data_IF_649090115530
#
_entry.id   IF_649090115530
#
_cell.length_a   1.000
_cell.length_b   1.000
_cell.length_c   1.000
_cell.angle_alpha   90.00
_cell.angle_beta   90.00
_cell.angle_gamma   90.00
#
_symmetry.space_group_name_H-M   'P 1'
#
loop_
_entity.id
_entity.type
_entity.pdbx_description
1 polymer ?
#
# COMPACT_ATOMS: atom_id res chain seq x y z
N UNK A 1 35.20 15.20 13.58
CA UNK A 1 35.66 14.19 13.02
C UNK A 1 35.49 12.82 14.29
N UNK A 2 34.67 11.94 13.55
CA UNK A 2 33.38 11.38 13.59
C UNK A 2 33.27 9.77 14.80
N UNK A 3 32.38 9.13 14.63
CA UNK A 3 31.53 8.04 15.02
C UNK A 3 30.20 7.62 14.34
N UNK A 4 29.89 7.85 13.05
CA UNK A 4 29.39 7.12 12.42
C UNK A 4 29.46 6.24 12.29
N UNK A 5 28.45 4.80 12.59
CA UNK A 5 28.14 4.00 11.68
C UNK A 5 26.68 2.68 12.05
N UNK A 6 26.32 2.93 10.62
CA UNK A 6 25.32 2.28 10.06
C UNK A 6 25.66 0.78 10.37
N UNK A 7 23.63 0.09 10.67
CA UNK A 7 23.36 -1.50 9.98
C UNK A 7 24.22 -2.47 9.44
N UNK A 8 23.63 -3.24 9.35
CA UNK A 8 23.02 -4.95 8.70
C UNK A 8 23.46 -5.78 9.15
N UNK A 9 22.51 -6.66 9.33
CA UNK A 9 21.61 -7.75 8.67
C UNK A 9 22.79 -8.94 9.32
N UNK A 10 21.79 -10.53 9.76
CA UNK A 10 22.41 -11.55 9.58
C UNK A 10 22.89 -12.33 7.94
N UNK A 11 23.72 -13.64 8.29
CA UNK A 11 23.00 -14.80 7.95
C UNK A 11 24.27 -16.02 8.11
N UNK A 12 23.33 -16.66 8.76
CA UNK A 12 23.84 -18.53 9.11
C UNK A 12 24.96 -18.41 7.44
N UNK A 13 25.72 -19.67 7.86
CA UNK A 13 25.99 -20.28 6.50
C UNK A 13 26.70 -21.44 7.33
N UNK A 14 25.28 -22.69 7.24
CA UNK A 14 25.87 -24.21 7.44
C UNK A 14 27.05 -24.72 6.05
N UNK A 15 27.73 -25.39 6.19
CA UNK A 15 29.02 -25.94 5.55
C UNK A 15 29.07 -27.50 5.73
N UNK A 16 28.33 -28.17 5.05
CA UNK A 16 28.48 -29.61 4.94
C UNK A 16 28.94 -30.17 3.60
N UNK A 17 30.11 -30.62 3.98
CA UNK A 17 30.25 -31.80 2.85
C UNK A 17 31.92 -32.37 2.63
N UNK A 18 32.38 -33.54 2.63
CA UNK A 18 32.94 -34.71 3.50
C UNK A 18 34.11 -34.63 2.63
N UNK A 19 34.99 -35.62 3.10
CA UNK A 19 36.26 -36.16 2.95
C UNK A 19 36.32 -36.58 1.41
N UNK A 20 37.30 -36.68 0.88
CA UNK A 20 37.82 -37.69 -0.69
C UNK A 20 38.74 -38.88 0.19
N UNK A 21 38.09 -40.04 -0.55
CA UNK A 21 39.25 -41.70 -0.84
C UNK A 21 39.41 -41.28 -2.32
N UNK A 22 40.50 -41.44 -2.63
CA UNK A 22 41.12 -41.47 -4.00
C UNK A 22 41.58 -43.30 -4.10
N UNK A 23 40.97 -43.94 -5.39
CA UNK A 23 41.46 -44.58 -5.90
C UNK A 23 41.87 -44.55 -7.57
N UNK A 24 42.57 -45.07 -8.03
CA UNK A 24 43.35 -44.73 -9.51
C UNK A 24 42.45 -46.18 -10.54
N UNK A 25 42.47 -45.67 -11.83
CA UNK A 25 41.97 -46.72 -12.65
C UNK A 25 42.67 -47.61 -13.79
N UNK A 26 42.31 -48.61 -14.32
CA UNK A 26 43.27 -48.90 -15.46
C UNK A 26 43.07 -48.90 -16.69
N UNK A 27 43.52 -49.39 -17.70
CA UNK A 27 43.67 -48.50 -19.28
C UNK A 27 43.13 -49.26 -20.21
N UNK A 28 42.56 -48.61 -21.17
CA UNK A 28 42.99 -48.78 -22.60
C UNK A 28 42.00 -49.81 -23.45
N UNK A 29 41.47 -49.40 -24.62
CA UNK A 29 41.45 -49.59 -25.49
C UNK A 29 41.00 -48.80 -26.85
N UNK A 30 41.26 -48.28 -27.88
CA UNK A 30 41.45 -47.85 -29.19
C UNK A 30 40.35 -48.56 -30.15
N UNK A 31 40.03 -47.79 -31.07
CA UNK A 31 40.33 -47.52 -32.48
C UNK A 31 40.34 -46.28 -33.25
N UNK A 32 40.98 -45.66 -34.07
CA UNK A 32 41.24 -45.02 -34.80
C UNK A 32 40.28 -45.24 -36.37
N UNK A 33 39.87 -44.28 -36.69
CA UNK A 33 39.24 -44.22 -38.38
C UNK A 33 39.37 -42.61 -38.33
N UNK A 34 40.55 -42.80 -39.19
CA UNK A 34 41.25 -41.30 -39.57
C UNK A 34 40.13 -41.19 -41.07
N UNK A 35 38.97 -39.83 -40.75
CA UNK A 35 39.35 -39.28 -41.73
C UNK A 35 40.04 -38.11 -42.10
N UNK A 36 39.96 -38.13 -43.24
CA UNK A 36 40.98 -36.81 -43.59
C UNK A 36 40.75 -35.45 -42.51
N UNK A 37 41.78 -34.41 -42.23
CA UNK A 37 41.84 -33.57 -41.16
C UNK A 37 40.84 -32.46 -42.40
N UNK A 38 41.00 -32.43 -43.93
CA UNK A 38 40.41 -31.33 -44.01
C UNK A 38 38.65 -32.23 -44.20
N UNK A 39 38.67 -32.98 -44.45
CA UNK A 39 37.04 -33.86 -44.64
C UNK A 39 36.23 -33.07 -43.30
N UNK A 40 36.83 -33.35 -41.75
CA UNK A 40 36.46 -32.77 -40.47
C UNK A 40 36.30 -31.82 -40.45
N UNK A 41 37.43 -30.53 -41.12
CA UNK A 41 37.41 -29.11 -40.87
C UNK A 41 36.30 -28.72 -42.39
N UNK A 42 36.05 -29.27 -43.20
CA UNK A 42 34.76 -28.90 -44.12
C UNK A 42 33.71 -29.12 -43.29
N UNK A 43 33.44 -30.52 -42.98
CA UNK A 43 32.08 -30.53 -41.81
C UNK A 43 31.89 -29.45 -40.92
N UNK A 44 33.01 -29.42 -40.14
CA UNK A 44 32.76 -28.47 -38.83
C UNK A 44 32.47 -26.98 -39.51
N UNK A 45 32.97 -26.16 -40.48
CA UNK A 45 32.92 -25.08 -41.03
C UNK A 45 31.34 -24.81 -41.87
N UNK A 46 30.82 -26.59 -42.26
CA UNK A 46 29.33 -26.44 -43.05
C UNK A 46 28.70 -26.24 -42.04
N UNK A 47 28.82 -27.23 -40.39
CA UNK A 47 27.77 -27.07 -39.86
C UNK A 47 28.09 -25.54 -39.01
N UNK A 48 28.82 -24.87 -39.00
CA UNK A 48 29.15 -23.31 -38.58
C UNK A 48 28.16 -22.54 -39.31
N UNK A 49 28.18 -22.83 -40.42
CA UNK A 49 27.56 -21.97 -41.52
C UNK A 49 26.38 -22.03 -41.20
N UNK A 50 25.27 -23.57 -41.08
CA UNK A 50 24.10 -23.90 -40.78
C UNK A 50 23.86 -23.26 -39.30
N UNK A 51 24.83 -23.30 -38.26
CA UNK A 51 23.90 -22.46 -37.28
C UNK A 51 24.03 -21.41 -36.95
N UNK A 52 24.94 -20.76 -37.96
CA UNK A 52 24.99 -19.22 -38.14
C UNK A 52 23.95 -18.71 -39.05
N UNK A 53 23.74 -19.44 -40.11
CA UNK A 53 22.21 -19.20 -40.71
C UNK A 53 20.84 -19.48 -40.16
N UNK A 54 20.72 -20.12 -38.85
CA UNK A 54 19.68 -20.90 -38.56
C UNK A 54 19.59 -19.67 -37.46
N UNK A 55 20.83 -18.92 -36.83
CA UNK A 55 20.79 -17.88 -35.88
C UNK A 55 20.43 -16.96 -36.60
N UNK A 56 20.61 -16.66 -37.98
CA UNK A 56 20.04 -15.21 -38.17
C UNK A 56 18.75 -15.24 -38.70
N UNK A 57 18.13 -16.64 -39.53
CA UNK A 57 16.57 -16.81 -39.92
C UNK A 57 15.92 -16.49 -38.44
N UNK A 58 16.30 -16.76 -37.21
CA UNK A 58 15.60 -16.42 -36.00
C UNK A 58 15.49 -15.62 -35.90
N UNK A 59 16.58 -14.69 -35.56
CA UNK A 59 16.73 -12.83 -35.48
C UNK A 59 15.59 -12.26 -36.19
N UNK A 60 16.09 -12.77 -37.89
CA UNK A 60 15.26 -12.09 -38.48
C UNK A 60 13.90 -11.91 -38.44
N UNK A 61 13.47 -13.50 -38.29
CA UNK A 61 11.67 -13.92 -37.67
C UNK A 61 11.08 -13.32 -36.41
N UNK A 62 12.22 -12.80 -35.53
CA UNK A 62 11.85 -12.03 -34.38
C UNK A 62 11.79 -10.50 -34.49
N UNK A 63 12.59 -9.89 -35.30
CA UNK A 63 12.82 -8.54 -35.43
C UNK A 63 11.47 -8.48 -36.54
N UNK A 64 11.17 -8.93 -37.65
CA UNK A 64 10.24 -8.92 -38.16
C UNK A 64 8.61 -9.70 -37.06
N UNK A 65 8.61 -9.95 -36.82
CA UNK A 65 7.36 -10.18 -35.63
C UNK A 65 7.54 -9.49 -34.92
N UNK A 66 8.24 -8.73 -34.06
CA UNK A 66 8.23 -7.31 -33.29
C UNK A 66 8.12 -6.18 -34.19
N UNK A 67 8.39 -6.06 -35.41
CA UNK A 67 7.95 -4.50 -35.73
C UNK A 67 6.73 -4.77 -36.44
N UNK A 68 6.17 -6.09 -36.95
CA UNK A 68 4.73 -6.84 -37.26
C UNK A 68 3.54 -6.71 -36.15
N UNK A 69 3.90 -6.50 -34.94
CA UNK A 69 3.33 -6.27 -33.82
C UNK A 69 2.59 -4.94 -33.68
N UNK A 70 2.89 -4.46 -34.34
CA UNK A 70 2.80 -2.21 -34.01
C UNK A 70 1.87 -1.72 -34.90
N UNK A 71 1.02 -2.60 -35.97
CA UNK A 71 0.28 -2.65 -37.09
C UNK A 71 -1.03 -3.47 -37.41
N UNK A 72 -1.23 -4.11 -36.11
CA UNK A 72 -3.19 -4.82 -36.52
C UNK A 72 -3.13 -4.66 -34.53
N UNK A 73 -2.92 -3.23 -34.30
CA UNK A 73 -4.13 -2.62 -33.58
C UNK A 73 -4.91 -1.37 -34.30
N UNK A 74 -5.61 -1.74 -34.99
CA UNK A 74 -5.89 -1.05 -35.78
C UNK A 74 -7.27 -1.33 -36.69
N UNK A 75 -8.38 -1.98 -36.18
CA UNK A 75 -9.41 -1.90 -36.38
C UNK A 75 -10.42 -2.20 -35.22
N UNK A 76 -10.75 -1.20 -34.32
CA UNK A 76 -11.68 -1.08 -33.52
C UNK A 76 -13.01 -1.06 -34.55
N UNK A 77 -13.33 -2.22 -34.51
CA UNK A 77 -15.07 -2.05 -34.83
C UNK A 77 -15.41 -1.07 -33.91
N UNK A 78 -16.13 -0.26 -34.40
CA UNK A 78 -17.66 0.76 -33.82
C UNK A 78 -18.83 0.20 -33.49
N UNK A 79 -18.38 -0.51 -32.04
CA UNK A 79 -19.39 -0.91 -31.33
C UNK A 79 -20.17 0.01 -30.70
N UNK A 80 -21.07 0.46 -30.78
CA UNK A 80 -22.12 1.19 -30.54
C UNK A 80 -22.35 1.05 -28.99
N UNK A 81 -21.82 1.97 -28.19
CA UNK A 81 -22.02 1.97 -26.81
C UNK A 81 -21.32 1.53 -26.22
N UNK A 82 -20.07 1.47 -25.41
CA UNK A 82 -19.84 1.30 -24.48
C UNK A 82 -20.40 2.28 -22.93
N UNK A 83 -21.08 1.97 -22.34
CA UNK A 83 -21.37 2.47 -21.14
C UNK A 83 -20.91 3.17 -19.85
N UNK A 84 -19.49 2.96 -20.37
CA UNK A 84 -18.49 3.56 -19.18
C UNK A 84 -17.11 3.33 -19.72
N UNK A 85 -16.84 4.76 -20.34
CA UNK A 85 -15.45 4.59 -20.98
C UNK A 85 -14.38 4.62 -19.49
N UNK A 86 -13.18 3.75 -20.07
CA UNK A 86 -11.79 3.67 -19.06
C UNK A 86 -11.60 5.18 -17.97
N UNK A 87 -12.51 4.66 -16.85
CA UNK A 87 -12.09 6.08 -15.99
C UNK A 87 -11.37 7.12 -15.83
N UNK A 88 -10.98 8.07 -16.91
CA UNK A 88 -10.51 9.28 -16.78
C UNK A 88 -10.78 10.04 -15.44
N UNK A 89 -9.48 10.58 -15.21
CA UNK A 89 -9.71 11.16 -13.37
C UNK A 89 -10.78 11.89 -13.61
N UNK A 90 -12.01 11.97 -12.68
CA UNK A 90 -13.19 12.24 -12.67
C UNK A 90 -13.10 14.04 -12.66
N UNK A 91 -12.17 14.32 -11.83
CA UNK A 91 -11.58 15.51 -10.67
C UNK A 91 -10.83 16.50 -11.68
N UNK A 92 -10.81 16.07 -12.56
CA UNK A 92 -9.77 17.08 -13.89
C UNK A 92 -11.25 17.79 -14.31
N UNK A 93 -12.04 18.00 -13.96
CA UNK A 93 -13.69 18.64 -14.09
C UNK A 93 -13.22 19.35 -13.17
N UNK A 94 -13.53 20.84 -14.03
CA UNK A 94 -13.57 22.24 -12.96
C UNK A 94 -14.26 22.00 -12.22
N UNK A 95 -14.64 22.31 -10.76
CA UNK A 95 -15.85 22.21 -9.94
C UNK A 95 -16.47 23.62 -10.39
N UNK A 96 -17.72 23.49 -11.24
CA UNK A 96 -18.23 24.56 -11.37
C UNK A 96 -18.53 25.23 -10.55
N UNK A 97 -19.32 24.84 -9.14
CA UNK A 97 -19.30 25.23 -7.96
C UNK A 97 -17.96 25.97 -7.64
N UNK A 98 -18.31 27.20 -7.53
CA UNK A 98 -17.00 27.98 -7.39
C UNK A 98 -17.33 28.56 -5.60
N UNK A 99 -16.69 27.38 -4.74
CA UNK A 99 -16.56 27.35 -3.65
C UNK A 99 -15.84 28.79 -2.88
N UNK A 100 -16.33 29.67 -2.26
CA UNK A 100 -15.92 30.61 -1.42
C UNK A 100 -15.45 30.18 -0.25
N UNK A 101 -13.89 30.44 -0.19
CA UNK A 101 -12.73 29.96 0.97
C UNK A 101 -11.99 28.83 0.22
N UNK A 102 -11.57 28.59 1.65
CA UNK A 102 -10.68 27.73 1.78
C UNK A 102 -11.21 25.95 1.22
N UNK A 103 -10.76 25.20 0.49
CA UNK A 103 -11.38 23.76 0.47
C UNK A 103 -11.17 22.74 1.61
N UNK A 104 -12.23 22.68 2.33
CA UNK A 104 -12.69 21.37 3.46
C UNK A 104 -11.61 19.90 3.35
N UNK A 105 -11.14 20.01 4.21
CA UNK A 105 -9.90 18.17 4.54
C UNK A 105 -10.65 17.41 4.95
N UNK A 106 -10.82 16.30 4.57
CA UNK A 106 -11.07 15.25 4.64
C UNK A 106 -10.38 14.01 4.79
N UNK A 107 -9.85 13.70 6.26
CA UNK A 107 -9.26 12.11 6.39
C UNK A 107 -9.73 11.22 6.52
N UNK A 108 -9.28 10.16 6.00
CA UNK A 108 -10.24 7.91 5.85
C UNK A 108 -9.21 7.97 6.28
N UNK A 109 -9.67 7.40 7.56
CA UNK A 109 -8.50 5.84 7.95
C UNK A 109 -9.10 4.65 7.38
N UNK A 110 -8.69 3.51 6.52
CA UNK A 110 -8.74 2.29 6.57
C UNK A 110 -7.57 1.41 7.32
N UNK A 111 -8.26 1.25 8.49
CA UNK A 111 -8.24 0.33 9.48
C UNK A 111 -7.14 -1.23 9.14
N UNK A 112 -6.35 -1.56 9.37
CA UNK A 112 -4.96 -2.23 8.77
C UNK A 112 -4.84 -2.29 6.83
N UNK A 113 -5.41 -1.19 6.33
CA UNK A 113 -4.87 -1.27 5.05
C UNK A 113 -3.76 -0.81 4.76
N UNK A 114 -2.83 -2.16 4.64
CA UNK A 114 -1.48 -2.79 3.95
C UNK A 114 -1.35 -1.80 2.23
N UNK A 115 -0.45 -1.15 2.48
CA UNK A 115 0.20 -0.68 0.60
C UNK A 115 0.10 -1.92 -0.22
N UNK A 116 0.31 -3.19 0.27
CA UNK A 116 0.23 -4.16 -0.78
C UNK A 116 -1.06 -4.26 -1.73
N UNK A 117 -2.25 -4.20 -0.68
CA UNK A 117 -3.67 -4.31 -1.40
C UNK A 117 -3.98 -3.24 -2.28
N UNK A 118 -3.37 -1.83 -2.60
CA UNK A 118 -4.04 -1.20 -3.78
C UNK A 118 -3.69 -1.52 -5.01
N UNK A 119 -2.56 -2.98 -4.89
CA UNK A 119 -2.24 -3.82 -5.99
C UNK A 119 -2.47 -5.06 -6.10
N UNK A 120 -2.97 -5.82 -4.73
CA UNK A 120 -2.94 -6.89 -4.99
C UNK A 120 -4.89 -7.46 -4.56
N UNK A 121 -5.46 -6.51 -4.48
CA UNK A 121 -6.76 -6.41 -4.07
C UNK A 121 -7.46 -5.50 -5.25
N UNK A 122 -8.55 -5.80 -5.37
CA UNK A 122 -9.67 -4.89 -6.51
C UNK A 122 -10.05 -3.44 -5.91
N UNK A 123 -9.62 -2.78 -5.96
CA UNK A 123 -9.61 -1.27 -4.92
C UNK A 123 -9.75 -0.26 -6.34
N UNK A 124 -10.18 -0.36 -7.74
CA UNK A 124 -10.40 0.85 -8.39
C UNK A 124 -10.71 1.89 -7.81
N UNK A 125 -11.10 2.35 -6.82
CA UNK A 125 -11.52 3.91 -6.51
C UNK A 125 -10.12 4.14 -5.78
N UNK A 126 -9.91 3.08 -5.03
CA UNK A 126 -8.44 3.92 -3.85
C UNK A 126 -7.46 3.93 -5.02
N UNK A 127 -7.23 2.97 -5.63
CA UNK A 127 -5.91 3.07 -7.19
C UNK A 127 -6.44 4.26 -8.17
N UNK A 128 -7.53 4.83 -8.08
CA UNK A 128 -7.68 6.04 -9.19
C UNK A 128 -7.29 7.06 -8.83
N UNK A 129 -7.84 7.19 -7.17
CA UNK A 129 -7.73 8.38 -6.43
C UNK A 129 -5.97 8.53 -6.50
N UNK A 130 -5.29 7.73 -6.03
CA UNK A 130 -3.72 7.44 -6.20
C UNK A 130 -3.15 7.92 -7.56
N UNK A 131 -3.67 7.22 -8.46
CA UNK A 131 -3.47 7.92 -10.13
C UNK A 131 -3.76 9.43 -10.43
N UNK A 132 -4.83 9.84 -10.32
CA UNK A 132 -5.46 11.10 -10.24
C UNK A 132 -4.83 12.20 -9.55
N UNK A 133 -4.23 11.20 -8.16
CA UNK A 133 -3.82 12.57 -7.11
C UNK A 133 -2.15 12.60 -6.61
N UNK A 134 -1.73 12.52 -5.61
CA UNK A 134 -0.76 12.41 -4.90
C UNK A 134 -0.93 11.00 -4.19
N UNK A 135 0.69 10.29 -4.56
CA UNK A 135 0.36 8.88 -3.80
C UNK A 135 2.04 8.62 -3.35
N UNK A 136 1.97 8.66 -2.10
CA UNK A 136 3.35 8.26 -1.78
C UNK A 136 3.67 6.34 -1.98
N UNK A 137 5.16 6.41 -1.68
CA UNK A 137 4.94 4.50 -1.69
C UNK A 137 4.54 3.48 -0.91
N UNK A 138 4.68 4.13 0.34
CA UNK A 138 4.06 3.76 1.23
C UNK A 138 3.96 4.66 2.74
N UNK A 139 3.85 4.82 3.88
CA UNK A 139 3.66 5.69 4.80
C UNK A 139 3.91 4.24 6.31
N UNK A 140 5.12 4.67 6.96
CA UNK A 140 6.05 4.00 8.19
C UNK A 140 4.65 4.32 8.89
N UNK A 141 4.03 3.59 9.95
CA UNK A 141 3.65 3.62 11.28
C UNK A 141 4.89 3.82 12.33
N UNK A 142 4.22 4.49 13.62
CA UNK A 142 5.23 4.23 14.53
C UNK A 142 5.01 3.43 15.67
N UNK A 143 6.05 3.15 15.84
CA UNK A 143 5.67 1.50 17.07
C UNK A 143 5.31 2.14 18.23
N UNK A 144 4.98 0.91 18.53
CA UNK A 144 3.96 -0.25 17.86
C UNK A 144 3.13 0.16 16.91
N UNK A 145 3.19 -0.72 16.39
CA UNK A 145 1.66 -0.42 14.84
C UNK A 145 0.71 -0.98 14.99
N UNK A 146 -0.01 -0.45 16.36
CA UNK A 146 -1.53 -0.38 16.89
C UNK A 146 -2.31 0.57 16.39
N UNK A 147 -3.52 0.31 16.56
CA UNK A 147 -4.78 1.32 15.85
C UNK A 147 -4.58 2.23 16.62
N UNK A 148 -4.43 2.41 17.97
CA UNK A 148 -4.65 3.98 19.01
C UNK A 148 -3.47 4.45 18.74
N UNK A 149 -2.22 4.37 19.00
CA UNK A 149 -1.27 4.83 18.98
C UNK A 149 -0.77 5.72 17.54
N UNK A 150 -1.14 5.04 16.27
CA UNK A 150 -0.78 5.42 15.36
C UNK A 150 -1.84 6.53 14.63
N UNK A 151 -3.61 6.06 15.26
CA UNK A 151 -4.60 7.39 14.73
C UNK A 151 -4.60 8.25 15.95
N UNK A 152 -3.79 8.78 16.85
CA UNK A 152 -3.38 9.80 17.38
C UNK A 152 -2.47 9.91 16.74
N UNK A 153 -1.09 9.35 16.61
CA UNK A 153 0.08 9.73 15.98
C UNK A 153 -0.12 11.42 14.76
N UNK A 154 -1.04 10.18 13.88
CA UNK A 154 -1.66 10.96 12.75
C UNK A 154 -2.60 11.79 13.22
N UNK A 155 -3.13 12.61 14.27
CA UNK A 155 -3.95 13.19 14.54
C UNK A 155 -3.25 14.64 15.25
N UNK A 156 -1.76 14.66 15.81
CA UNK A 156 -1.30 15.13 16.91
C UNK A 156 0.47 15.55 16.39
N UNK A 157 1.05 14.74 15.14
CA UNK A 157 2.35 14.91 14.81
C UNK A 157 3.33 14.30 15.95
N UNK A 158 2.84 13.39 16.92
CA UNK A 158 3.69 13.25 18.13
C UNK A 158 4.39 11.78 17.94
N UNK A 159 4.93 11.25 18.85
CA UNK A 159 5.17 9.99 19.08
C UNK A 159 4.47 9.39 20.00
N UNK A 160 4.20 7.68 20.08
CA UNK A 160 3.53 7.06 21.16
C UNK A 160 3.72 7.67 22.56
N UNK A 161 5.38 7.68 22.78
CA UNK A 161 5.32 8.22 23.69
C UNK A 161 5.71 9.76 24.41
N UNK A 162 5.42 10.47 23.44
CA UNK A 162 5.10 11.84 23.85
C UNK A 162 3.64 11.79 23.72
N UNK A 163 2.83 11.45 23.11
CA UNK A 163 1.31 11.68 23.19
C UNK A 163 0.68 10.82 24.34
N UNK A 164 0.90 9.92 24.84
CA UNK A 164 0.72 9.19 26.05
C UNK A 164 0.22 7.84 25.49
N UNK A 165 -0.56 7.63 24.13
CA UNK A 165 -1.14 6.35 24.13
C UNK A 165 -0.38 5.40 23.28
N UNK A 166 0.52 4.73 24.01
CA UNK A 166 1.62 3.84 23.69
C UNK A 166 1.25 2.26 23.50
N UNK A 167 -0.16 1.91 23.30
CA UNK A 167 -1.07 0.87 23.01
C UNK A 167 -2.25 0.85 22.82
N UNK A 168 -3.05 0.05 22.51
CA UNK A 168 -4.36 -0.08 21.93
C UNK A 168 -5.03 -0.93 23.59
N UNK A 169 -3.99 -1.33 24.61
CA UNK A 169 -4.11 -1.56 26.19
C UNK A 169 -2.74 -1.63 26.86
N UNK A 170 -2.68 -0.81 27.47
CA UNK A 170 -1.37 -0.19 28.72
C UNK A 170 -2.01 -0.35 30.22
N UNK A 171 -0.68 -0.81 31.09
CA UNK A 171 -1.15 -0.42 32.33
C UNK A 171 -0.33 0.67 32.69
N UNK A 172 -0.58 1.07 33.67
CA UNK A 172 -0.39 2.32 34.88
C UNK A 172 0.79 1.84 35.70
N UNK A 173 1.62 2.17 36.25
CA UNK A 173 2.82 1.85 37.02
C UNK A 173 1.92 1.09 38.60
N UNK A 174 1.09 1.23 38.67
CA UNK A 174 0.59 0.38 39.32
C UNK A 174 -0.60 -0.89 39.57
N UNK A 175 -0.31 -1.12 38.15
CA UNK A 175 -0.75 -2.47 37.77
C UNK A 175 -2.53 -2.41 37.13
N UNK A 176 -2.85 -0.86 37.18
CA UNK A 176 -4.40 -0.74 36.77
C UNK A 176 -4.78 -1.12 35.17
N UNK A 177 -5.23 -1.89 34.59
CA UNK A 177 -5.26 -1.50 33.03
C UNK A 177 -6.25 -0.58 32.94
N UNK A 178 -5.86 0.27 32.26
CA UNK A 178 -6.39 1.53 31.53
C UNK A 178 -7.33 1.56 30.13
N UNK A 179 -8.28 1.96 30.22
CA UNK A 179 -9.20 2.13 29.15
C UNK A 179 -8.35 3.47 28.00
N UNK A 180 -7.79 2.77 27.22
CA UNK A 180 -7.54 3.93 25.81
C UNK A 180 -8.54 4.64 25.71
N UNK A 181 -9.65 4.11 25.88
CA UNK A 181 -10.96 5.02 25.57
C UNK A 181 -11.00 6.25 26.24
N UNK A 182 -10.36 6.53 27.40
CA UNK A 182 -10.64 7.64 27.81
C UNK A 182 -9.58 8.62 28.09
N UNK A 183 -10.37 10.31 28.00
CA UNK A 183 -9.12 10.75 28.18
C UNK A 183 -7.93 11.67 28.57
N UNK A 184 -7.50 10.57 30.06
CA UNK A 184 -7.05 11.19 31.04
C UNK A 184 -5.49 10.65 30.10
N UNK A 185 -5.19 10.20 29.42
CA UNK A 185 -3.71 10.09 28.69
C UNK A 185 -3.30 10.54 27.60
N UNK A 186 -5.05 11.22 26.87
CA UNK A 186 -4.30 12.22 25.72
C UNK A 186 -3.60 13.64 25.96
N UNK A 187 -2.62 13.47 25.34
CA UNK A 187 -1.35 14.71 25.65
C UNK A 187 -1.26 15.20 24.14
N UNK A 188 -0.75 16.24 24.45
CA UNK A 188 -0.58 17.13 23.18
C UNK A 188 -1.78 17.56 22.36
N UNK A 189 -1.96 18.41 21.14
CA UNK A 189 -3.12 18.63 20.76
C UNK A 189 -3.26 17.95 19.59
N UNK A 190 -4.70 17.53 19.30
CA UNK A 190 -5.13 16.74 18.11
C UNK A 190 -5.59 17.83 17.02
N UNK A 191 -5.22 17.72 15.69
CA UNK A 191 -5.75 18.35 14.75
C UNK A 191 -7.11 19.06 14.65
N UNK A 192 -8.24 18.22 15.59
CA UNK A 192 -9.20 18.73 15.30
C UNK A 192 -9.53 20.02 16.55
N UNK A 193 -8.56 20.08 17.79
CA UNK A 193 -8.57 20.63 18.28
C UNK A 193 -8.52 22.52 17.99
N UNK A 194 -7.02 22.16 17.35
CA UNK A 194 -6.33 23.03 16.21
C UNK A 194 -6.95 23.88 15.38
N UNK A 195 -8.29 23.32 14.66
CA UNK A 195 -9.01 23.68 13.60
C UNK A 195 -10.01 24.41 14.59
N UNK A 196 -10.76 23.83 15.83
CA UNK A 196 -11.61 24.39 16.67
C UNK A 196 -10.76 25.99 17.29
N UNK A 197 -9.71 25.84 17.68
CA UNK A 197 -9.02 26.98 18.61
C UNK A 197 -9.09 28.64 17.35
N UNK A 198 -9.02 27.54 15.85
CA UNK A 198 -9.00 28.67 14.97
C UNK A 198 -10.22 29.18 14.57
N UNK A 199 -11.24 29.36 15.16
CA UNK A 199 -12.50 29.40 15.30
C UNK A 199 -13.30 28.96 13.61
N UNK A 200 -12.78 27.84 13.23
CA UNK A 200 -13.33 26.61 12.24
C UNK A 200 -14.17 25.30 12.66
N UNK A 201 -14.98 25.15 12.21
CA UNK A 201 -15.68 23.54 12.39
C UNK A 201 -14.53 21.98 11.78
N UNK A 202 -14.73 21.59 12.80
CA UNK A 202 -13.77 20.09 12.84
C UNK A 202 -15.04 19.35 13.30
N UNK A 203 -15.36 17.98 12.34
CA UNK A 203 -16.19 17.19 12.54
C UNK A 203 -15.39 15.74 12.59
N UNK A 204 -15.60 14.45 13.19
CA UNK A 204 -14.87 13.51 13.49
C UNK A 204 -15.75 11.91 13.56
N UNK A 205 -15.98 11.50 12.69
CA UNK A 205 -16.68 10.21 12.78
C UNK A 205 -15.52 8.84 13.13
N UNK A 206 -16.25 8.42 14.56
CA UNK A 206 -15.42 7.06 14.98
C UNK A 206 -13.80 7.67 15.29
N UNK A 207 -12.87 8.99 15.28
CA UNK A 207 -11.45 8.95 15.18
C UNK A 207 -11.36 8.71 16.54
N UNK A 208 -10.25 7.92 17.10
CA UNK A 208 -9.72 7.95 18.44
C UNK A 208 -9.47 9.12 19.09
N UNK A 209 -10.38 9.73 20.55
CA UNK A 209 -10.03 10.59 21.39
C UNK A 209 -10.86 11.57 20.87
N UNK A 210 -11.62 11.78 19.70
CA UNK A 210 -12.21 12.97 19.17
C UNK A 210 -13.73 13.16 19.81
N UNK A 211 -13.85 12.42 21.02
CA UNK A 211 -15.48 12.37 21.81
C UNK A 211 -14.32 12.65 23.35
N UNK A 212 -13.62 12.76 23.54
CA UNK A 212 -12.79 13.45 24.93
C UNK A 212 -12.20 14.73 24.58
N UNK A 213 -12.47 15.67 25.77
CA UNK A 213 -12.39 17.02 25.37
C UNK A 213 -10.84 16.92 25.95
N UNK A 214 -10.27 16.75 24.76
CA UNK A 214 -8.32 16.68 25.15
C UNK A 214 -8.30 18.63 25.50
N UNK A 215 -7.25 18.30 26.61
CA UNK A 215 -7.52 20.03 26.76
C UNK A 215 -8.51 20.76 26.92
N UNK A 216 -9.78 20.38 27.33
CA UNK A 216 -10.69 21.20 27.21
C UNK A 216 -11.49 21.65 26.24
N UNK A 217 -11.25 20.69 24.76
CA UNK A 217 -11.37 21.26 23.79
C UNK A 217 -12.19 20.09 23.02
N UNK A 218 -12.45 19.92 22.09
CA UNK A 218 -13.49 18.66 22.02
C UNK A 218 -13.32 18.81 19.97
N UNK A 219 -13.71 18.01 19.57
CA UNK A 219 -14.31 17.89 17.92
C UNK A 219 -15.66 18.83 18.00
N UNK A 220 -16.18 19.45 17.29
CA UNK A 220 -17.55 20.10 16.86
C UNK A 220 -18.55 19.11 16.95
N UNK A 221 -18.20 18.13 16.23
CA UNK A 221 -19.17 16.71 16.44
C UNK A 221 -18.24 15.50 16.26
N UNK A 222 -18.73 14.67 16.70
CA UNK A 222 -17.70 13.37 17.39
C UNK A 222 -19.20 12.32 17.17
N UNK A 223 -19.23 11.32 16.53
CA UNK A 223 -19.95 9.94 16.67
C UNK A 223 -19.37 8.78 16.98
N UNK A 224 -19.56 8.03 17.71
CA UNK A 224 -19.09 6.42 18.04
C UNK A 224 -19.91 5.38 18.02
N UNK A 225 -19.75 4.40 17.22
CA UNK A 225 -21.20 3.21 17.82
C UNK A 225 -20.12 2.19 18.41
N UNK A 226 -19.34 2.58 19.21
CA UNK A 226 -18.58 1.88 20.81
C UNK A 226 -20.28 2.44 21.51
N UNK A 227 -20.73 2.91 21.09
CA UNK A 227 -21.86 3.00 22.54
C UNK A 227 -23.30 3.04 21.75
N UNK A 228 -23.53 1.87 22.30
CA UNK A 228 -25.22 1.29 21.80
C UNK A 228 -25.58 1.05 20.56
N UNK A 229 -25.33 -0.45 19.69
CA UNK A 229 -26.49 -1.16 19.54
C UNK A 229 -26.72 -0.95 17.87
N UNK A 230 -26.20 0.48 17.10
CA UNK A 230 -26.06 0.44 16.05
C UNK A 230 -25.12 0.00 15.25
N UNK A 231 -25.66 -0.88 14.13
CA UNK A 231 -25.01 -1.22 13.16
C UNK A 231 -24.67 -0.17 11.99
N UNK A 232 -24.03 0.27 12.25
CA UNK A 232 -23.63 1.84 11.15
C UNK A 232 -23.15 1.03 10.19
N UNK A 233 -23.23 1.16 8.75
CA UNK A 233 -23.06 0.15 7.88
C UNK A 233 -22.33 0.95 7.28
N UNK A 234 -21.25 1.32 6.40
CA UNK A 234 -19.90 2.00 5.89
C UNK A 234 -20.88 3.44 5.27
N UNK A 235 -21.57 2.55 4.37
CA UNK A 235 -22.32 3.33 3.60
C UNK A 235 -22.83 4.63 4.21
N UNK A 236 -23.75 4.78 5.17
CA UNK A 236 -24.29 5.29 6.17
C UNK A 236 -23.12 6.65 6.74
N UNK A 237 -22.01 6.25 7.08
CA UNK A 237 -21.05 6.71 7.24
C UNK A 237 -20.23 7.67 6.60
N UNK A 238 -20.62 7.40 4.83
CA UNK A 238 -20.17 8.09 3.98
C UNK A 238 -21.00 8.77 3.52
N UNK A 239 -22.39 8.40 3.75
CA UNK A 239 -23.45 9.57 3.46
C UNK A 239 -23.48 11.17 4.32
N UNK A 240 -23.13 10.65 5.58
CA UNK A 240 -23.19 11.31 6.62
C UNK A 240 -21.90 12.48 6.82
N UNK A 241 -20.55 11.62 5.95
CA UNK A 241 -19.41 13.10 5.67
C UNK A 241 -20.00 13.69 4.55
N UNK A 242 -20.34 13.05 3.58
CA UNK A 242 -20.79 13.40 2.23
C UNK A 242 -22.20 14.82 2.31
N UNK A 243 -23.22 14.38 3.50
CA UNK A 243 -23.75 15.55 4.06
C UNK A 243 -23.35 16.63 4.39
N UNK A 244 -22.31 16.69 5.36
CA UNK A 244 -21.50 17.47 5.93
C UNK A 244 -20.68 18.52 4.37
N UNK A 245 -20.26 17.86 3.40
CA UNK A 245 -19.03 18.60 3.18
C UNK A 245 -19.74 19.63 2.21
N UNK A 246 -21.50 19.01 1.27
CA UNK A 246 -22.57 19.68 0.74
C UNK A 246 -22.99 20.73 1.21
N UNK A 247 -23.05 20.62 2.67
CA UNK A 247 -23.81 21.71 3.61
C UNK A 247 -23.45 22.95 3.22
N UNK A 248 -24.32 24.09 3.21
CA UNK A 248 -23.81 25.39 3.43
C UNK A 248 -22.83 26.14 4.20
N UNK A 249 -22.54 25.37 5.43
CA UNK A 249 -21.56 25.57 6.15
C UNK A 249 -20.77 24.25 6.67
N UNK A 250 -19.65 23.89 5.59
CA UNK A 250 -18.80 22.71 5.62
C UNK A 250 -17.78 22.49 6.56
N UNK A 251 -17.43 21.78 7.01
CA UNK A 251 -16.44 21.71 8.14
C UNK A 251 -15.38 21.46 7.57
N UNK A 252 -14.17 22.41 8.05
CA UNK A 252 -13.12 22.80 7.58
C UNK A 252 -12.13 21.46 7.34
N UNK A 253 -11.97 20.40 8.76
CA UNK A 253 -11.43 19.37 8.35
C UNK A 253 -12.64 18.27 8.88
N UNK A 254 -13.03 17.23 8.11
CA UNK A 254 -14.02 15.62 8.81
C UNK A 254 -12.78 14.41 8.74
N UNK A 255 -12.43 13.98 9.66
CA UNK A 255 -12.09 13.06 10.02
C UNK A 255 -13.22 11.71 9.86
N UNK A 256 -12.43 10.90 9.07
CA UNK A 256 -13.78 9.47 9.13
C UNK A 256 -12.61 7.88 9.72
N UNK A 257 -12.95 7.01 9.89
CA UNK A 257 -12.13 5.71 10.34
C UNK A 257 -13.66 4.66 10.17
N UNK A 258 -12.75 3.75 9.55
CA UNK A 258 -13.31 2.29 8.78
C UNK A 258 -12.41 0.98 9.29
N UNK A 259 -13.22 0.17 10.22
CA UNK A 259 -12.66 -0.99 10.89
C UNK A 259 -11.95 -2.23 9.71
N UNK A 260 -12.10 -1.87 8.23
CA UNK A 260 -12.11 -2.40 7.07
C UNK A 260 -10.67 -1.85 6.77
N UNK A 261 -9.77 -3.19 6.26
CA UNK A 261 -9.55 -4.67 6.18
C UNK A 261 -9.24 -5.05 7.70
N UNK A 262 -8.99 -4.17 8.55
CA UNK A 262 -8.05 -4.72 9.73
C UNK A 262 -8.76 -5.72 10.35
N UNK A 263 -10.33 -6.04 10.34
CA UNK A 263 -11.21 -6.83 10.81
C UNK A 263 -11.08 -8.35 10.30
N UNK A 264 -11.41 -8.58 8.76
CA UNK A 264 -11.15 -8.88 7.91
C UNK A 264 -9.81 -10.09 8.06
N UNK A 265 -8.80 -9.08 8.36
CA UNK A 265 -7.53 -9.56 8.03
C UNK A 265 -6.83 -10.48 9.68
N UNK A 266 -7.84 -9.46 10.81
CA UNK A 266 -7.61 -10.33 11.65
C UNK A 266 -8.28 -11.68 11.67
N UNK A 267 -9.46 -11.70 11.49
CA UNK A 267 -10.13 -13.04 11.56
C UNK A 267 -9.79 -14.28 10.43
N UNK A 268 -9.28 -13.66 9.15
CA UNK A 268 -9.13 -14.51 8.19
C UNK A 268 -7.15 -14.60 7.65
N UNK A 269 -6.42 -14.06 8.32
CA UNK A 269 -5.34 -13.54 7.82
C UNK A 269 -5.42 -12.53 6.72
N UNK A 270 -4.19 -11.65 6.72
CA UNK A 270 -4.04 -10.90 5.59
C UNK A 270 -4.05 -11.14 4.05
N UNK A 271 -4.07 -12.44 3.88
CA UNK A 271 -3.85 -13.00 2.38
C UNK A 271 -5.04 -13.55 2.30
N UNK A 272 -6.14 -13.62 2.45
CA UNK A 272 -7.58 -14.68 2.65
C UNK A 272 -8.47 -13.61 1.59
N UNK A 273 -9.69 -14.55 0.67
CA UNK A 273 -10.16 -13.79 -0.01
C UNK A 273 -11.46 -12.94 0.81
N UNK A 274 -11.69 -12.78 2.34
CA UNK A 274 -12.30 -12.10 2.92
C UNK A 274 -11.73 -10.54 2.81
N UNK A 275 -10.24 -10.39 2.78
CA UNK A 275 -9.50 -8.97 2.71
C UNK A 275 -9.21 -8.56 1.68
#
# INVERSE_FOLDING_TARGET
IPGSTLLYSLSAMVQVSDAAVESAPPKSSFLSSSKSPFTLLNAILASLAVIFFTIAVVFITLFFTSNNGSQQAGKAEALQGNPNPPLSCPWMRQCEKKRAGVPPLLVISMDGFANRYINWRDTPTIKKLGECGGRAEFMYPSFPSKTFPNHYTIATGMYPGSHGIVDNVFYTPNLTKYNTLVGSFYSGEPIWNTVVKNGKISKAFMWLGSYDKINGVEASFHHTIYQEGTKEIFVDRIDNVTDWLISDDPPALSMLYMEEPDKSGHSYGPDSEEV
#
